data_IF_640300605246
#
_entry.id   IF_640300605246
#
_cell.length_a   1.000
_cell.length_b   1.000
_cell.length_c   1.000
_cell.angle_alpha   90.00
_cell.angle_beta   90.00
_cell.angle_gamma   90.00
#
_symmetry.space_group_name_H-M   'P 1'
#
loop_
_entity.id
_entity.type
_entity.pdbx_description
1 polymer ?
#
# COMPACT_ATOMS: atom_id res chain seq x y z
N UNK A 1 -18.45 -1.51 -19.46
CA UNK A 1 -17.69 -1.29 -18.68
C UNK A 1 -16.71 -0.13 -19.03
N UNK A 2 -16.06 0.65 -18.60
CA UNK A 2 -15.34 1.97 -19.07
C UNK A 2 -13.70 1.94 -18.45
N UNK A 3 -12.47 1.72 -19.19
CA UNK A 3 -11.27 1.69 -18.31
C UNK A 3 -10.72 4.13 -18.54
N UNK A 4 -10.23 3.94 -18.05
CA UNK A 4 -8.88 5.41 -17.85
C UNK A 4 -8.10 5.57 -17.34
N UNK A 5 -6.73 5.97 -18.10
CA UNK A 5 -5.78 6.35 -16.99
C UNK A 5 -5.78 7.89 -16.62
N UNK A 6 -5.51 7.22 -15.28
CA UNK A 6 -4.75 8.78 -14.77
C UNK A 6 -3.62 9.34 -14.64
N UNK A 7 -3.70 10.53 -14.11
CA UNK A 7 -2.33 11.42 -14.22
C UNK A 7 -1.99 12.34 -15.44
N UNK A 8 -1.03 12.34 -15.53
CA UNK A 8 -0.14 13.05 -17.12
C UNK A 8 0.58 11.89 -17.67
N UNK A 9 1.09 12.07 -18.26
CA UNK A 9 2.37 11.38 -19.20
C UNK A 9 3.85 11.89 -18.63
N UNK A 10 4.57 10.93 -17.84
CA UNK A 10 5.53 11.20 -17.17
C UNK A 10 7.00 10.13 -17.88
N UNK A 11 6.52 9.18 -18.61
CA UNK A 11 7.11 8.25 -18.65
C UNK A 11 7.32 6.24 -17.76
N UNK A 12 5.97 6.72 -16.53
CA UNK A 12 5.77 5.83 -16.08
C UNK A 12 4.59 5.04 -16.10
N UNK A 13 4.71 3.90 -16.08
CA UNK A 13 3.14 3.57 -16.19
C UNK A 13 2.08 3.82 -15.18
N UNK A 14 0.80 4.38 -15.65
CA UNK A 14 0.18 5.41 -15.62
C UNK A 14 -1.38 4.41 -14.73
N UNK A 15 -1.71 4.50 -13.51
CA UNK A 15 -2.74 3.74 -13.19
C UNK A 15 -3.74 3.46 -13.90
N UNK A 16 -4.37 2.93 -13.87
CA UNK A 16 -5.87 2.33 -14.79
C UNK A 16 -6.87 2.71 -13.69
N UNK A 17 -7.86 3.51 -13.84
CA UNK A 17 -9.67 3.29 -13.18
C UNK A 17 -10.43 2.88 -14.37
N UNK A 18 -10.61 1.48 -13.59
CA UNK A 18 -11.44 0.87 -14.28
C UNK A 18 -13.20 0.69 -13.35
N UNK A 19 -13.71 1.15 -14.18
CA UNK A 19 -15.35 1.15 -14.31
C UNK A 19 -16.45 -0.42 -14.44
N UNK A 20 -16.65 -1.45 -13.66
CA UNK A 20 -17.24 -2.68 -13.81
C UNK A 20 -18.58 -2.82 -14.20
N UNK A 21 -19.23 -3.24 -14.99
CA UNK A 21 -20.68 -2.93 -15.19
C UNK A 21 -21.72 -3.51 -13.64
N UNK A 22 -21.21 -3.89 -13.36
CA UNK A 22 -21.83 -4.63 -11.83
C UNK A 22 -20.51 -4.81 -10.61
N UNK A 23 -21.32 -5.12 -9.21
CA UNK A 23 -20.61 -4.89 -7.98
C UNK A 23 -20.32 -6.27 -7.91
N UNK A 24 -20.93 -7.36 -8.50
CA UNK A 24 -20.39 -8.98 -8.34
C UNK A 24 -19.53 -9.14 -9.01
N UNK A 25 -19.53 -8.50 -10.46
CA UNK A 25 -17.91 -8.93 -11.59
C UNK A 25 -16.53 -8.03 -10.98
N UNK A 26 -17.18 -6.89 -10.20
CA UNK A 26 -16.29 -6.33 -9.41
C UNK A 26 -15.35 -6.87 -8.15
N UNK A 27 -16.13 -7.66 -7.76
CA UNK A 27 -16.27 -8.91 -6.50
C UNK A 27 -15.20 -9.79 -6.44
N UNK A 28 -16.00 -10.50 -8.29
CA UNK A 28 -15.37 -11.57 -8.42
C UNK A 28 -13.53 -11.58 -8.92
N UNK A 29 -13.46 -10.26 -9.41
CA UNK A 29 -12.15 -9.54 -9.70
C UNK A 29 -11.87 -9.48 -8.46
N UNK A 30 -11.99 -8.91 -7.78
CA UNK A 30 -11.35 -8.64 -6.05
C UNK A 30 -10.91 -9.93 -5.53
N UNK A 31 -11.48 -10.70 -5.86
CA UNK A 31 -11.16 -12.36 -4.52
C UNK A 31 -10.44 -13.11 -5.97
N UNK A 32 -10.32 -12.61 -6.82
CA UNK A 32 -8.88 -13.16 -7.52
C UNK A 32 -8.12 -13.06 -7.86
N UNK A 33 -7.71 -11.59 -7.35
CA UNK A 33 -6.51 -10.62 -7.32
C UNK A 33 -5.38 -11.64 -7.18
N UNK A 34 -5.56 -12.72 -5.92
CA UNK A 34 -4.22 -13.10 -5.73
C UNK A 34 -3.56 -13.85 -6.64
N UNK A 35 -4.51 -14.43 -7.72
CA UNK A 35 -3.47 -14.63 -9.19
C UNK A 35 -2.44 -14.00 -9.89
N UNK A 36 -3.16 -12.42 -9.52
CA UNK A 36 -1.83 -11.40 -9.97
C UNK A 36 -0.54 -11.04 -9.24
N UNK A 37 -0.50 -12.29 -8.41
CA UNK A 37 0.96 -12.01 -7.39
C UNK A 37 2.07 -12.80 -8.60
N UNK A 38 2.96 -11.73 -8.71
CA UNK A 38 4.35 -11.85 -9.16
C UNK A 38 4.12 -11.83 -10.86
N UNK A 39 3.02 -10.60 -10.92
CA UNK A 39 2.71 -10.26 -12.29
C UNK A 39 3.62 -8.72 -12.28
N UNK A 40 3.61 -7.98 -11.26
CA UNK A 40 4.65 -6.73 -10.99
C UNK A 40 2.78 -5.95 -10.59
N UNK A 41 1.69 -6.18 -10.89
CA UNK A 41 0.63 -5.72 -10.65
C UNK A 41 -0.43 -5.25 -9.46
N UNK A 42 -0.69 -4.26 -9.40
CA UNK A 42 -1.28 -3.89 -7.74
C UNK A 42 -2.31 -3.81 -8.30
N UNK A 43 -3.73 -4.12 -7.34
CA UNK A 43 -5.40 -4.04 -7.68
C UNK A 43 -5.21 -2.80 -6.01
N UNK A 44 -5.92 -2.00 -6.27
CA UNK A 44 -6.23 -1.10 -5.46
C UNK A 44 -7.93 -0.84 -5.61
N UNK A 45 -8.61 -1.22 -4.27
CA UNK A 45 -10.06 -0.85 -4.27
C UNK A 45 -10.26 1.01 -3.90
N UNK A 46 -11.32 1.30 -4.96
CA UNK A 46 -11.42 2.82 -4.71
C UNK A 46 -12.88 2.90 -3.93
N UNK A 47 -12.45 3.93 -2.74
CA UNK A 47 -13.07 3.72 -1.21
C UNK A 47 -13.65 5.02 -1.35
N UNK A 48 -14.96 5.59 -0.83
CA UNK A 48 -15.36 6.70 -0.64
C UNK A 48 -14.47 7.47 0.73
N UNK A 49 -14.23 8.71 0.59
CA UNK A 49 -13.41 9.34 1.56
C UNK A 49 -13.44 9.02 2.47
N UNK A 50 -14.26 9.10 3.22
CA UNK A 50 -14.99 8.23 4.59
C UNK A 50 -14.48 7.23 5.15
N UNK A 51 -14.49 6.10 4.10
CA UNK A 51 -14.02 5.02 4.00
C UNK A 51 -12.39 4.60 4.25
N UNK A 52 -11.96 5.55 3.17
CA UNK A 52 -10.40 5.84 2.83
C UNK A 52 -10.07 6.00 4.52
N UNK A 53 -10.50 7.16 5.64
CA UNK A 53 -9.81 7.62 6.19
C UNK A 53 -10.02 6.60 7.47
N UNK A 54 -11.21 6.02 7.44
CA UNK A 54 -11.05 4.97 8.21
C UNK A 54 -9.79 3.75 8.46
N UNK A 55 -9.94 2.60 6.65
CA UNK A 55 -8.82 2.35 6.94
C UNK A 55 -7.52 2.50 6.61
N UNK A 56 -7.33 4.42 6.54
CA UNK A 56 -5.94 4.25 6.85
C UNK A 56 -5.75 4.53 8.84
N UNK A 57 -6.59 4.80 9.31
CA UNK A 57 -6.86 5.02 10.68
C UNK A 57 -6.75 3.47 11.76
N UNK A 58 -7.25 2.68 10.75
CA UNK A 58 -7.28 1.53 10.75
C UNK A 58 -5.80 0.72 10.92
N UNK A 59 -4.97 0.99 10.04
CA UNK A 59 -4.10 0.11 9.24
C UNK A 59 -2.89 0.88 10.67
N UNK A 60 -3.31 2.32 11.14
CA UNK A 60 -2.30 3.21 12.31
C UNK A 60 -2.61 2.23 13.63
N UNK A 61 -4.28 1.91 13.57
CA UNK A 61 -4.25 1.29 14.80
C UNK A 61 -3.68 -0.60 15.16
N UNK A 62 -4.34 -1.13 14.61
CA UNK A 62 -4.19 -2.52 14.18
C UNK A 62 -2.62 -3.17 13.32
N UNK A 63 -1.93 -2.01 12.47
CA UNK A 63 -1.10 -2.86 11.51
C UNK A 63 -1.36 -2.62 10.60
N UNK A 64 -0.50 -2.97 9.73
CA UNK A 64 -1.27 -2.74 7.44
C UNK A 64 -1.39 -4.41 7.87
N UNK A 65 -1.17 -5.58 8.32
CA UNK A 65 -0.83 -6.59 7.58
C UNK A 65 -2.62 -7.37 8.53
N UNK A 66 -3.00 -6.60 9.34
CA UNK A 66 -4.26 -6.70 9.71
C UNK A 66 -5.11 -6.33 9.30
N UNK A 67 -5.44 -5.29 8.14
CA UNK A 67 -6.26 -4.27 7.74
C UNK A 67 -6.45 -4.83 6.53
N UNK A 68 -7.01 -5.02 5.77
CA UNK A 68 -7.39 -4.94 4.15
C UNK A 68 -8.85 -4.75 3.54
N UNK A 69 -9.51 -4.69 2.54
CA UNK A 69 -10.68 -3.93 1.94
C UNK A 69 -11.43 -5.17 1.19
N UNK A 70 -12.77 -5.31 1.67
CA UNK A 70 -13.28 -6.19 0.79
C UNK A 70 -14.96 -5.50 0.80
N UNK A 71 -15.35 -6.14 -0.67
CA UNK A 71 -16.87 -5.66 -0.93
C UNK A 71 -16.62 -3.82 -0.47
N UNK A 72 -15.90 -3.19 -0.43
CA UNK A 72 -16.05 -1.89 -0.10
C UNK A 72 -16.10 -1.72 1.47
N UNK A 73 -15.82 -2.62 2.13
CA UNK A 73 -15.64 -2.39 3.60
C UNK A 73 -14.18 -2.54 4.28
N UNK A 74 -14.20 -1.97 5.67
CA UNK A 74 -12.94 -2.57 5.74
C UNK A 74 -12.93 -3.67 6.28
N UNK A 75 -11.91 -4.47 6.51
CA UNK A 75 -11.52 -5.71 6.84
C UNK A 75 -10.76 -5.73 8.37
N UNK A 76 -10.76 -5.95 9.29
CA UNK A 76 -9.90 -5.91 10.55
C UNK A 76 -9.59 -6.91 11.02
N UNK A 77 -8.86 -7.61 11.28
CA UNK A 77 -8.56 -8.88 11.85
C UNK A 77 -7.87 -8.26 13.11
N UNK A 78 -8.90 -8.91 13.95
CA UNK A 78 -8.85 -8.42 15.91
C UNK A 78 -7.38 -9.36 16.52
N UNK A 79 -6.95 -8.75 17.64
CA UNK A 79 -6.03 -9.28 18.19
C UNK A 79 -6.63 -10.63 19.23
N UNK A 80 -8.17 -11.23 18.94
CA UNK A 80 -8.54 -12.11 19.00
C UNK A 80 -8.56 -13.02 18.63
N UNK A 81 -7.84 -13.01 16.88
CA UNK A 81 -8.14 -13.88 15.95
C UNK A 81 -9.57 -13.79 15.20
N UNK A 82 -10.45 -13.09 15.75
CA UNK A 82 -12.05 -12.49 14.92
C UNK A 82 -11.77 -11.29 13.93
N UNK A 83 -12.63 -11.75 13.00
CA UNK A 83 -12.91 -10.31 11.35
C UNK A 83 -14.10 -9.95 11.74
N UNK A 84 -14.00 -8.25 11.60
CA UNK A 84 -14.78 -7.47 12.12
C UNK A 84 -14.94 -6.88 10.34
N UNK A 85 -15.93 -6.62 9.86
CA UNK A 85 -15.98 -5.56 9.11
C UNK A 85 -16.74 -4.38 9.33
N UNK A 86 -15.86 -2.97 8.64
CA UNK A 86 -16.22 -1.57 9.66
C UNK A 86 -16.45 -1.03 8.31
N UNK A 87 -17.32 0.30 8.33
CA UNK A 87 -17.97 0.92 7.24
C UNK A 87 -17.68 2.50 7.46
N UNK A 88 -17.45 2.76 8.78
CA UNK A 88 -17.44 3.86 9.25
C UNK A 88 -16.29 4.09 9.74
N UNK A 89 -15.63 5.51 10.24
CA UNK A 89 -14.73 5.37 11.28
C UNK A 89 -15.03 5.50 12.70
N UNK A 90 -16.54 6.00 13.10
CA UNK A 90 -17.12 5.56 14.47
C UNK A 90 -16.97 3.89 14.87
N UNK A 91 -17.55 3.01 14.26
CA UNK A 91 -17.12 1.64 14.38
C UNK A 91 -15.97 1.73 14.79
N UNK A 92 -14.55 1.77 13.85
CA UNK A 92 -13.17 1.96 13.77
C UNK A 92 -13.28 2.20 15.39
N UNK A 93 -13.45 3.96 15.72
CA UNK A 93 -13.54 4.00 17.40
C UNK A 93 -13.55 3.57 18.20
N UNK A 94 -15.08 2.47 18.15
CA UNK A 94 -15.94 1.41 19.16
C UNK A 94 -14.60 0.40 19.35
N UNK A 95 -14.24 0.35 17.96
CA UNK A 95 -13.19 -1.28 18.03
C UNK A 95 -11.90 -0.82 19.10
N UNK A 96 -11.47 0.37 18.40
CA UNK A 96 -10.16 0.90 18.86
C UNK A 96 -10.37 0.95 20.46
N UNK A 97 -11.53 1.16 20.75
CA UNK A 97 -11.45 1.13 22.75
C UNK A 97 -11.61 -0.15 22.97
N UNK A 98 -12.41 -1.03 22.67
CA UNK A 98 -12.10 -2.51 23.21
C UNK A 98 -11.26 -3.08 22.76
N UNK A 99 -9.95 -2.83 21.70
CA UNK A 99 -8.91 -3.68 21.65
C UNK A 99 -8.20 -2.04 21.52
N UNK A 100 -7.65 -1.45 22.87
CA UNK A 100 -6.94 -0.93 22.83
C UNK A 100 -5.25 -1.60 22.30
N UNK A 101 -4.80 -1.09 21.72
CA UNK A 101 -2.98 -1.32 21.18
C UNK A 101 -1.99 -1.13 22.63
N UNK A 102 -1.87 -2.43 23.37
CA UNK A 102 -0.87 -1.80 23.76
C UNK A 102 0.39 -1.66 23.34
N UNK A 103 1.20 -0.88 23.87
CA UNK A 103 2.52 0.30 23.15
C UNK A 103 3.34 -0.62 22.91
N UNK A 104 3.34 -1.78 21.48
CA UNK A 104 4.39 -2.51 20.84
C UNK A 104 5.53 -1.05 20.57
N UNK A 105 6.59 -0.75 21.23
CA UNK A 105 7.38 0.15 20.78
C UNK A 105 7.67 0.73 19.59
N UNK A 106 7.31 1.72 18.89
CA UNK A 106 7.73 1.78 17.05
C UNK A 106 9.29 2.14 17.75
N UNK A 107 10.48 1.10 17.65
CA UNK A 107 11.33 1.44 17.31
C UNK A 107 11.92 2.57 16.72
N UNK A 108 12.27 3.89 16.49
CA UNK A 108 12.24 5.31 16.10
C UNK A 108 13.32 3.84 15.06
N UNK A 109 13.22 5.11 13.49
CA UNK A 109 13.92 5.06 12.57
C UNK A 109 15.38 5.50 13.10
N UNK A 110 16.39 4.55 13.46
CA UNK A 110 17.47 4.86 13.68
C UNK A 110 18.46 5.57 11.96
N UNK A 111 18.05 6.35 12.12
CA UNK A 111 19.32 7.73 11.05
C UNK A 111 20.46 7.15 11.63
N UNK A 112 21.33 5.96 10.38
CA UNK A 112 22.11 5.36 10.54
C UNK A 112 23.05 6.35 9.96
N UNK A 113 23.74 7.36 10.49
CA UNK A 113 24.98 8.02 10.51
C UNK A 113 26.17 7.43 11.57
N UNK A 114 26.67 6.61 10.72
CA UNK A 114 27.95 5.92 10.66
C UNK A 114 28.78 6.36 9.53
N UNK A 115 29.42 7.93 9.75
CA UNK A 115 30.52 7.89 8.99
C UNK A 115 31.95 7.91 9.71
N UNK A 116 32.81 7.59 9.32
CA UNK A 116 34.85 7.49 9.95
C UNK A 116 35.42 6.61 9.08
N UNK A 117 36.46 6.60 8.44
CA UNK A 117 36.79 7.23 7.44
C UNK A 117 37.82 5.89 7.11
N UNK A 118 38.29 5.60 5.64
CA UNK A 118 38.95 5.04 4.67
C UNK A 118 39.47 5.46 3.67
N UNK A 119 40.52 6.49 3.59
CA UNK A 119 41.36 6.92 2.83
C UNK A 119 41.93 6.03 1.82
N UNK A 120 41.51 6.17 0.20
CA UNK A 120 42.32 5.86 -0.36
C UNK A 120 42.24 7.13 -1.79
N UNK A 121 43.70 7.12 -1.98
CA UNK A 121 43.96 8.06 -2.90
C UNK A 121 44.34 7.75 -4.47
N UNK A 122 43.11 9.12 -5.09
CA UNK A 122 43.86 8.88 -6.67
C UNK A 122 44.98 9.01 -7.21
N UNK A 123 45.47 8.45 -8.43
CA UNK A 123 45.08 9.40 -9.19
C UNK A 123 44.76 9.23 -11.11
N UNK A 124 43.88 10.20 -11.63
CA UNK A 124 44.28 10.13 -13.08
C UNK A 124 44.56 9.32 -14.17
N UNK A 125 43.14 9.60 -15.11
CA UNK A 125 43.98 8.60 -16.32
C UNK A 125 42.64 8.80 -17.67
N UNK A 126 43.34 9.46 -18.49
CA UNK A 126 42.32 9.84 -20.00
C UNK A 126 41.48 9.65 -20.75
N UNK A 127 40.98 10.58 -21.01
CA UNK A 127 39.69 10.27 -22.54
C UNK A 127 40.60 9.25 -23.29
N UNK A 128 40.02 8.65 -24.18
CA UNK A 128 39.98 7.93 -25.07
C UNK A 128 38.73 7.93 -26.08
N UNK A 129 38.88 7.90 -27.30
CA UNK A 129 37.99 7.98 -28.45
C UNK A 129 38.16 6.85 -29.36
N UNK A 130 37.17 6.01 -29.75
CA UNK A 130 36.87 5.53 -31.06
C UNK A 130 35.73 4.52 -31.42
N UNK A 131 34.73 4.81 -32.69
CA UNK A 131 34.54 4.55 -33.46
C UNK A 131 34.73 3.66 -34.22
N UNK A 132 33.63 3.11 -34.77
CA UNK A 132 32.73 1.73 -35.46
C UNK A 132 33.88 0.34 -36.14
N UNK A 133 33.07 -0.24 -36.21
CA UNK A 133 33.11 -1.51 -36.84
C UNK A 133 31.62 -1.69 -37.92
#
# INVERSE_FOLDING_TARGET
>A
MSCHRLGADTGKPRPLLIRFQSLSLRNEVWRSKTTLKGSGLVLSEFLTKPRHDAFLAARKHFGVNQCWTSEGKIVVLLPDKSRRKIESPAELQQLARQYPTSSVSVGAPTLGTQASPLTNKSPSGKKSKRQAK
#
